data_IF_202033838329
#
_entry.id   IF_202033838329
#
_cell.length_a   1.000
_cell.length_b   1.000
_cell.length_c   1.000
_cell.angle_alpha   90.00
_cell.angle_beta   90.00
_cell.angle_gamma   90.00
#
_symmetry.space_group_name_H-M   'P 1'
#
loop_
_entity.id
_entity.type
_entity.pdbx_description
1 polymer ?
#
# COMPACT_ATOMS: atom_id res chain seq x y z
N UNK A 1 11.92 2.60 -13.89
CA UNK A 1 11.88 1.06 -14.53
C UNK A 1 12.13 0.23 -13.50
N UNK A 2 13.41 0.29 -13.01
CA UNK A 2 13.93 -0.43 -12.20
C UNK A 2 12.90 -0.40 -11.16
N UNK A 3 12.39 0.56 -9.93
CA UNK A 3 11.66 0.80 -8.97
C UNK A 3 10.56 -0.89 -9.24
N UNK A 4 9.66 -0.06 -9.97
CA UNK A 4 8.27 -1.09 -10.31
C UNK A 4 8.81 -2.45 -11.35
N UNK A 5 9.98 -2.73 -11.44
CA UNK A 5 10.30 -4.25 -11.83
C UNK A 5 10.63 -4.86 -10.87
N UNK A 6 11.21 -4.38 -10.25
CA UNK A 6 11.82 -4.57 -8.69
C UNK A 6 10.92 -5.07 -7.65
N UNK A 7 9.37 -4.15 -7.89
CA UNK A 7 8.19 -4.14 -7.06
C UNK A 7 7.67 -5.61 -7.70
N UNK A 8 7.11 -5.61 -8.81
CA UNK A 8 6.49 -6.42 -9.17
C UNK A 8 7.15 -7.51 -9.28
N UNK A 9 8.40 -8.04 -9.60
CA UNK A 9 9.44 -9.63 -9.84
C UNK A 9 9.50 -9.68 -8.23
N UNK A 10 9.70 -9.09 -7.30
CA UNK A 10 9.94 -9.15 -5.94
C UNK A 10 8.77 -9.63 -5.13
N UNK A 11 7.34 -9.01 -5.55
CA UNK A 11 6.30 -9.00 -4.76
C UNK A 11 5.09 -9.80 -5.74
N UNK A 12 5.02 -9.62 -6.81
CA UNK A 12 4.22 -10.43 -7.90
C UNK A 12 4.51 -11.33 -7.76
N UNK A 13 5.87 -12.09 -8.13
CA UNK A 13 6.30 -12.87 -9.03
C UNK A 13 5.30 -13.72 -10.28
N UNK A 14 5.49 -12.53 -11.01
CA UNK A 14 5.04 -12.71 -12.35
C UNK A 14 5.59 -11.89 -13.67
N UNK A 15 6.16 -12.31 -14.83
CA UNK A 15 6.65 -11.70 -16.05
C UNK A 15 5.75 -11.58 -16.87
N UNK A 16 4.31 -10.68 -15.91
CA UNK A 16 3.76 -10.41 -17.45
C UNK A 16 3.71 -8.84 -17.40
N UNK A 17 4.19 -7.79 -18.75
CA UNK A 17 4.03 -6.84 -18.58
C UNK A 17 3.38 -5.82 -18.03
N UNK A 18 2.01 -5.96 -17.94
CA UNK A 18 0.84 -5.86 -18.02
C UNK A 18 0.54 -4.98 -16.25
N UNK A 19 0.82 -6.13 -15.41
CA UNK A 19 0.69 -5.62 -13.85
C UNK A 19 2.14 -4.88 -13.97
N UNK A 20 3.48 -4.91 -14.45
CA UNK A 20 4.68 -4.04 -14.04
C UNK A 20 4.01 -2.61 -14.93
N UNK A 21 3.11 -1.81 -15.58
CA UNK A 21 2.20 -1.00 -16.36
C UNK A 21 1.50 -0.54 -15.54
N UNK A 22 0.99 -0.93 -14.82
CA UNK A 22 -0.63 -1.07 -13.78
C UNK A 22 0.38 -0.23 -12.33
N UNK A 23 1.07 -1.04 -11.86
CA UNK A 23 1.97 -0.42 -11.08
C UNK A 23 2.80 0.87 -11.08
N UNK A 24 3.37 1.09 -12.18
CA UNK A 24 4.02 2.48 -12.31
C UNK A 24 3.31 3.55 -12.68
N UNK A 25 2.03 3.19 -13.32
CA UNK A 25 0.76 4.26 -13.81
C UNK A 25 0.68 4.83 -12.08
N UNK A 26 0.28 3.88 -11.02
CA UNK A 26 -0.16 4.25 -9.68
C UNK A 26 1.02 4.87 -8.95
N UNK A 27 2.15 4.42 -9.38
CA UNK A 27 2.95 4.97 -8.88
C UNK A 27 3.16 7.02 -9.19
N UNK A 28 3.08 7.22 -10.73
CA UNK A 28 3.01 8.38 -11.26
C UNK A 28 1.66 9.17 -11.06
N UNK A 29 0.85 8.82 -10.93
CA UNK A 29 -0.34 9.39 -10.50
C UNK A 29 -0.04 9.52 -8.94
N UNK A 30 0.31 9.12 -7.52
CA UNK A 30 0.36 9.22 -6.83
C UNK A 30 1.19 10.45 -6.10
N UNK A 31 2.72 10.70 -7.01
CA UNK A 31 3.59 11.72 -6.91
C UNK A 31 2.96 12.94 -7.67
N UNK A 32 2.00 12.61 -9.00
CA UNK A 32 1.41 13.86 -9.29
C UNK A 32 0.31 14.13 -8.58
N UNK A 33 -0.20 13.36 -7.79
CA UNK A 33 -1.39 13.68 -6.70
C UNK A 33 -1.23 14.55 -5.06
N UNK A 34 0.66 14.14 -4.59
CA UNK A 34 0.83 14.72 -3.76
C UNK A 34 1.78 16.04 -3.79
N UNK A 35 2.03 16.57 -5.45
CA UNK A 35 2.50 17.71 -5.87
C UNK A 35 1.80 18.28 -6.18
N UNK A 36 0.12 18.45 -5.98
CA UNK A 36 -0.94 19.16 -6.09
C UNK A 36 -0.44 20.14 -5.01
N UNK A 37 -1.44 21.39 -5.51
CA UNK A 37 -1.39 22.34 -4.23
C UNK A 37 -2.70 22.34 -3.37
N UNK A 38 -3.48 21.26 -4.13
CA UNK A 38 -5.12 21.13 -3.42
C UNK A 38 -5.04 20.24 -2.64
N UNK A 39 -5.89 20.26 -1.47
CA UNK A 39 -5.91 19.57 -0.26
C UNK A 39 -6.12 18.37 -0.50
N UNK A 40 -7.48 18.31 -1.21
CA UNK A 40 -8.16 16.97 -1.79
C UNK A 40 -7.19 16.32 -2.22
N UNK A 41 -6.37 16.38 -3.24
CA UNK A 41 -5.18 15.48 -3.69
C UNK A 41 -4.63 14.92 -3.20
N UNK A 42 -3.75 16.11 -2.20
CA UNK A 42 -2.81 15.37 -1.33
C UNK A 42 -3.43 14.32 -0.20
N UNK A 43 -4.59 14.64 0.21
CA UNK A 43 -5.69 13.28 0.96
C UNK A 43 -5.49 12.33 -0.14
N UNK A 44 -5.97 12.06 -1.35
CA UNK A 44 -6.27 11.08 -2.40
C UNK A 44 -4.92 10.53 -2.21
N UNK A 45 -3.39 11.05 -2.91
CA UNK A 45 -2.68 10.89 -2.85
C UNK A 45 -2.19 9.83 -1.80
N UNK A 46 -2.15 10.85 -0.30
CA UNK A 46 -1.97 10.11 0.80
C UNK A 46 -2.95 8.27 1.29
N UNK A 47 -4.33 8.59 0.58
CA UNK A 47 -4.97 7.33 1.12
C UNK A 47 -4.05 6.17 -0.25
N UNK A 48 -3.97 6.62 -1.41
CA UNK A 48 -3.35 5.55 -2.17
C UNK A 48 -2.28 4.68 -1.64
N UNK A 49 -0.94 6.03 -1.13
CA UNK A 49 0.05 5.40 -0.60
C UNK A 49 -0.01 4.90 0.24
N UNK A 50 -0.76 4.73 1.62
CA UNK A 50 -1.43 4.08 2.20
C UNK A 50 -1.32 2.62 1.91
N UNK A 51 -2.62 2.52 1.38
CA UNK A 51 -3.19 0.62 0.26
C UNK A 51 -2.06 0.18 -0.04
N UNK A 52 -1.22 1.05 -0.81
CA UNK A 52 -0.33 0.52 -1.12
C UNK A 52 0.97 0.07 -0.31
N UNK A 53 0.83 0.66 0.55
CA UNK A 53 2.29 0.10 1.63
C UNK A 53 1.21 -0.61 2.81
N UNK A 54 0.05 -0.87 2.98
CA UNK A 54 -0.52 -2.17 3.21
C UNK A 54 -0.07 -2.96 2.86
N UNK A 55 -0.73 -3.42 1.46
CA UNK A 55 -0.09 -4.49 0.76
C UNK A 55 1.20 -4.63 0.86
N UNK A 56 2.18 -3.88 0.64
CA UNK A 56 3.74 -4.47 0.87
C UNK A 56 4.00 -5.23 2.34
N UNK A 57 3.47 -4.60 2.80
CA UNK A 57 3.50 -4.92 4.70
C UNK A 57 2.48 -5.77 4.76
N UNK A 58 1.71 -6.34 3.98
CA UNK A 58 0.51 -7.72 4.48
C UNK A 58 1.82 -8.94 3.76
N UNK A 59 1.74 -8.62 2.29
CA UNK A 59 3.49 -9.22 1.87
C UNK A 59 4.34 -9.93 2.19
N UNK A 60 4.84 -8.69 3.14
CA UNK A 60 5.98 -9.12 3.64
C UNK A 60 5.68 -9.90 4.96
N UNK A 61 4.45 -10.39 5.77
CA UNK A 61 4.48 -11.18 6.89
C UNK A 61 3.89 -11.99 6.22
N UNK A 62 2.93 -12.63 5.47
CA UNK A 62 2.06 -13.59 4.56
C UNK A 62 2.94 -14.08 4.04
N UNK A 63 3.37 -13.46 2.86
CA UNK A 63 4.08 -13.93 1.45
C UNK A 63 2.65 -13.99 0.75
N UNK A 64 1.95 -13.55 0.98
CA UNK A 64 0.48 -13.47 -0.05
C UNK A 64 0.04 -12.45 -0.29
N UNK A 65 -0.59 -12.51 -1.50
CA UNK A 65 -1.19 -11.38 -2.14
C UNK A 65 -2.56 -10.77 -1.69
N UNK A 66 -3.10 -9.64 -0.94
CA UNK A 66 -4.12 -9.69 -0.98
C UNK A 66 -5.57 -10.37 -2.06
N UNK A 67 -5.80 -11.29 -1.91
CA UNK A 67 -6.56 -11.51 -3.05
C UNK A 67 -8.27 -11.07 -2.41
N UNK A 68 -9.39 -11.57 -3.41
CA UNK A 68 -11.03 -11.95 -2.83
C UNK A 68 -11.18 -12.55 -1.84
N UNK A 69 -10.58 -13.75 -1.62
CA UNK A 69 -10.72 -14.63 -1.11
C UNK A 69 -10.19 -14.16 0.63
N UNK A 70 -9.22 -13.62 0.82
CA UNK A 70 -8.61 -12.75 1.81
C UNK A 70 -9.68 -11.47 2.27
N UNK A 71 -10.93 -10.90 1.78
CA UNK A 71 -11.35 -9.63 1.66
C UNK A 71 -12.55 -10.67 2.47
N UNK A 72 -12.67 -11.55 1.83
CA UNK A 72 -14.44 -12.69 2.38
C UNK A 72 -13.50 -13.11 3.59
N UNK A 73 -13.07 -13.43 3.65
CA UNK A 73 -12.02 -14.23 4.71
C UNK A 73 -12.71 -13.44 6.18
N UNK A 74 -12.04 -11.86 5.76
CA UNK A 74 -12.16 -10.53 6.69
C UNK A 74 -13.35 -10.28 7.35
N UNK A 75 -14.34 -10.10 6.46
CA UNK A 75 -15.90 -9.90 6.91
C UNK A 75 -16.13 -11.09 7.11
N UNK A 76 -16.03 -12.20 7.36
CA UNK A 76 -16.43 -13.94 7.90
C UNK A 76 -15.52 -14.09 9.36
N UNK A 77 -14.71 -12.83 9.94
CA UNK A 77 -13.94 -13.44 10.78
C UNK A 77 -14.85 -12.36 12.14
N UNK A 78 -14.80 -13.40 12.99
CA UNK A 78 -15.35 -12.55 14.19
C UNK A 78 -15.02 -11.71 14.77
N UNK A 79 -15.43 -10.40 15.55
CA UNK A 79 -15.43 -9.51 16.14
C UNK A 79 -14.05 -9.76 17.19
N UNK A 80 -14.38 -10.96 18.19
CA UNK A 80 -13.20 -11.62 19.10
C UNK A 80 -12.02 -12.00 18.54
N UNK A 81 -12.04 -12.65 17.01
CA UNK A 81 -10.91 -13.04 16.71
C UNK A 81 -9.98 -12.14 16.35
N UNK A 82 -10.57 -10.85 15.33
CA UNK A 82 -10.33 -9.63 14.91
C UNK A 82 -9.80 -9.21 15.62
N UNK A 83 -10.21 -9.09 16.66
CA UNK A 83 -9.29 -8.34 18.18
C UNK A 83 -8.12 -9.19 18.81
N UNK A 84 -8.22 -10.63 18.69
CA UNK A 84 -7.38 -11.05 19.19
C UNK A 84 -5.99 -11.10 17.92
N UNK A 85 -6.40 -10.82 17.06
CA UNK A 85 -5.33 -10.55 16.04
C UNK A 85 -4.97 -8.95 15.47
N UNK A 86 -5.76 -8.36 15.94
CA UNK A 86 -5.31 -6.58 16.12
C UNK A 86 -4.17 -6.52 16.42
N UNK A 87 -3.75 -6.85 17.76
CA UNK A 87 -2.62 -6.47 18.28
C UNK A 87 -1.43 -7.20 17.56
N UNK A 88 -1.29 -8.07 17.18
CA UNK A 88 0.16 -8.35 15.90
C UNK A 88 -0.16 -7.52 14.66
N UNK A 89 -1.35 -7.17 13.71
CA UNK A 89 -1.36 -6.77 12.76
C UNK A 89 -0.83 -4.64 12.76
N UNK A 90 -1.05 -4.32 13.81
CA UNK A 90 -1.59 -3.07 14.23
C UNK A 90 0.34 -3.06 14.11
N UNK A 91 0.94 -3.76 14.97
CA UNK A 91 2.57 -3.00 15.13
C UNK A 91 3.31 -3.87 13.88
N UNK A 92 3.21 -4.83 13.10
CA UNK A 92 3.50 -5.35 12.09
C UNK A 92 3.69 -5.28 10.77
N UNK A 93 1.84 -4.31 10.74
CA UNK A 93 1.25 -4.21 9.36
C UNK A 93 1.16 -2.53 9.19
N UNK A 94 0.09 -2.29 9.83
CA UNK A 94 -0.76 -0.87 10.14
C UNK A 94 0.17 0.03 10.37
N UNK A 95 1.34 0.39 11.57
CA UNK A 95 1.90 1.03 11.87
C UNK A 95 2.85 1.21 11.54
N UNK A 96 3.84 0.47 10.50
CA UNK A 96 5.10 0.75 9.70
C UNK A 96 4.31 1.31 8.55
N UNK A 97 2.93 0.67 7.93
CA UNK A 97 2.90 1.31 6.97
C UNK A 97 2.17 2.78 6.93
N UNK A 98 1.40 3.30 8.01
CA UNK A 98 0.84 4.59 8.25
C UNK A 98 2.02 4.85 8.29
N UNK A 99 3.48 5.16 8.70
CA UNK A 99 4.74 5.85 8.91
C UNK A 99 5.32 6.00 7.70
N UNK A 100 5.34 5.33 7.24
CA UNK A 100 6.07 4.88 5.64
C UNK A 100 4.90 6.21 4.95
N UNK A 101 3.24 6.17 5.05
CA UNK A 101 2.90 7.06 4.13
C UNK A 101 2.54 8.28 4.69
N UNK A 102 3.15 8.62 6.06
CA UNK A 102 3.35 9.76 6.55
C UNK A 102 4.36 10.37 6.04
N UNK A 103 5.32 9.79 6.14
CA UNK A 103 7.26 10.35 5.42
C UNK A 103 6.78 10.60 4.15
N UNK A 104 6.08 9.94 3.33
CA UNK A 104 5.81 9.91 1.92
C UNK A 104 5.42 11.46 1.81
N UNK A 105 4.18 11.35 2.42
CA UNK A 105 3.52 12.56 2.11
C UNK A 105 4.06 13.75 2.64
N UNK A 106 4.83 13.96 4.29
CA UNK A 106 5.84 14.97 4.71
C UNK A 106 6.83 15.58 3.42
N UNK A 107 7.64 14.51 3.31
CA UNK A 107 8.77 14.87 2.48
C UNK A 107 8.27 15.35 0.75
N UNK A 108 6.85 15.11 0.30
CA UNK A 108 6.53 16.06 -1.19
C UNK A 108 5.99 17.46 -0.48
N UNK A 109 5.61 17.71 0.81
CA UNK A 109 5.04 18.64 0.84
C UNK A 109 6.09 19.68 1.64
N UNK A 110 6.97 19.39 1.77
CA UNK A 110 8.81 20.30 2.25
C UNK A 110 9.29 20.25 0.85
N UNK A 111 8.53 20.01 -0.01
CA UNK A 111 9.36 20.34 -1.65
C UNK A 111 8.77 21.56 -2.22
N UNK A 112 7.49 22.30 -1.68
CA UNK A 112 7.28 23.36 -1.99
C UNK A 112 7.22 24.58 -1.28
#
# INVERSE_FOLDING_TARGET
MIMGYLINTFIYKRDSTAPHLATLALFLCTLILLNSKTWFSVITGFIITLIFSLEIAYFAEFHEKISTGVIDSGIETNSSEASAMLGHYVFSILLPSLVVSLLITFFSEKRH
#
